data_IF_506957892400
#
_entry.id   IF_506957892400
#
_cell.length_a   1.000
_cell.length_b   1.000
_cell.length_c   1.000
_cell.angle_alpha   90.00
_cell.angle_beta   90.00
_cell.angle_gamma   90.00
#
_symmetry.space_group_name_H-M   'P 1'
#
loop_
_entity.id
_entity.type
_entity.pdbx_description
1 polymer ?
#
# COMPACT_ATOMS: atom_id res chain seq x y z
N UNK A 1 -21.47 2.05 8.20
CA UNK A 1 -20.20 3.04 7.73
C UNK A 1 -19.06 2.23 8.34
N UNK A 2 -17.92 3.23 7.82
CA UNK A 2 -16.85 2.47 8.00
C UNK A 2 -16.25 3.30 9.20
N UNK A 3 -16.01 2.59 10.34
CA UNK A 3 -15.31 3.42 11.66
C UNK A 3 -14.05 3.66 11.26
N UNK A 4 -13.51 5.06 12.33
CA UNK A 4 -12.36 5.80 12.31
C UNK A 4 -11.01 5.29 12.30
N UNK A 5 -11.14 3.82 12.97
CA UNK A 5 -10.15 2.76 13.40
C UNK A 5 -9.64 1.84 11.99
N UNK A 6 -10.44 2.00 11.30
CA UNK A 6 -10.87 0.85 10.89
C UNK A 6 -9.35 0.56 9.31
N UNK A 7 -8.86 -0.59 9.21
CA UNK A 7 -7.23 -0.63 8.80
C UNK A 7 -6.27 0.02 9.44
N UNK A 8 -6.36 1.06 10.65
CA UNK A 8 -5.15 1.85 11.74
C UNK A 8 -4.22 0.64 12.58
N UNK A 9 -3.38 0.45 12.14
CA UNK A 9 -2.30 -0.87 12.85
C UNK A 9 -1.91 0.20 14.33
N UNK A 10 -1.63 -1.15 14.97
CA UNK A 10 -1.40 -0.73 16.29
C UNK A 10 -2.16 -0.40 17.66
N UNK A 11 -3.29 0.01 17.27
CA UNK A 11 -4.50 0.31 17.93
C UNK A 11 -5.12 -0.77 18.52
N UNK A 12 -4.69 -2.17 18.32
CA UNK A 12 -5.37 -3.82 18.81
C UNK A 12 -6.87 -3.98 18.28
N UNK A 13 -7.06 -3.07 17.56
CA UNK A 13 -8.59 -3.41 17.21
C UNK A 13 -8.47 -4.11 15.56
N UNK A 14 -7.73 -4.91 15.10
CA UNK A 14 -7.20 -5.42 14.26
C UNK A 14 -6.96 -7.52 14.73
N UNK A 15 -7.64 -8.19 14.28
CA UNK A 15 -7.02 -9.65 14.67
C UNK A 15 -7.41 -10.22 13.27
N UNK A 16 -7.08 -11.59 13.06
CA UNK A 16 -7.11 -12.55 12.10
C UNK A 16 -8.37 -13.09 12.21
N UNK A 17 -9.06 -13.32 11.05
CA UNK A 17 -10.54 -13.82 11.00
C UNK A 17 -10.40 -15.40 10.58
N UNK A 18 -9.99 -15.26 9.02
CA UNK A 18 -9.31 -16.35 8.70
C UNK A 18 -8.43 -16.45 7.54
N UNK A 19 -7.75 -17.01 6.76
CA UNK A 19 -6.59 -17.28 6.18
C UNK A 19 -7.45 -17.69 4.63
N UNK A 20 -7.10 -16.79 3.50
CA UNK A 20 -7.90 -17.52 2.25
C UNK A 20 -6.62 -17.50 1.46
N UNK A 21 -7.27 -18.13 -0.27
CA UNK A 21 -6.67 -18.52 -1.21
C UNK A 21 -5.49 -19.02 -0.73
N UNK A 22 -4.47 -19.31 -2.18
CA UNK A 22 -3.23 -20.53 -2.39
C UNK A 22 -2.06 -19.95 -1.72
N UNK A 23 -2.32 -18.20 -1.13
CA UNK A 23 -0.47 -18.10 -0.21
C UNK A 23 -1.06 -17.76 0.64
N UNK A 24 -2.08 -18.31 1.40
CA UNK A 24 -3.06 -18.33 3.22
C UNK A 24 -2.71 -16.91 3.47
N UNK A 25 -3.65 -16.15 2.82
CA UNK A 25 -3.62 -14.53 3.28
C UNK A 25 -4.13 -14.52 3.88
N UNK A 26 -4.08 -13.64 5.04
CA UNK A 26 -4.80 -13.42 6.31
C UNK A 26 -5.83 -12.23 5.75
N UNK A 27 -7.61 -12.78 6.03
CA UNK A 27 -8.82 -12.11 6.30
C UNK A 27 -8.66 -10.99 7.50
N UNK A 28 -8.62 -10.10 7.58
CA UNK A 28 -8.22 -9.20 8.48
C UNK A 28 -9.83 -8.49 8.97
N UNK A 29 -10.17 -8.96 10.72
CA UNK A 29 -11.25 -8.21 11.61
C UNK A 29 -10.91 -6.75 11.84
N UNK A 30 -11.76 -6.16 11.88
CA UNK A 30 -11.68 -4.68 12.50
C UNK A 30 -12.64 -4.71 13.76
N UNK A 31 -12.02 -4.85 14.89
CA UNK A 31 -13.06 -5.39 16.41
C UNK A 31 -13.98 -4.07 16.99
N UNK A 32 -13.82 -2.53 16.00
CA UNK A 32 -14.34 -1.51 16.13
C UNK A 32 -15.68 -1.34 15.40
N UNK A 33 -15.45 -1.85 13.90
CA UNK A 33 -16.72 -1.51 13.14
C UNK A 33 -16.97 -3.21 12.52
N UNK A 34 -16.54 -4.28 12.62
CA UNK A 34 -16.74 -5.40 12.44
C UNK A 34 -16.35 -5.66 11.09
N UNK A 35 -16.00 -4.59 10.24
CA UNK A 35 -15.27 -5.02 8.54
C UNK A 35 -14.94 -5.89 8.54
N UNK A 36 -14.30 -6.69 7.34
CA UNK A 36 -13.30 -7.21 7.42
C UNK A 36 -12.17 -6.37 6.39
N UNK A 37 -10.69 -7.05 5.95
CA UNK A 37 -10.00 -6.26 4.95
C UNK A 37 -8.73 -7.28 4.69
N UNK A 38 -8.41 -7.74 3.95
CA UNK A 38 -6.96 -8.32 3.58
C UNK A 38 -6.08 -7.83 3.96
N UNK A 39 -5.03 -8.67 4.88
CA UNK A 39 -3.36 -8.13 5.09
C UNK A 39 -3.13 -7.09 4.11
N UNK A 40 -2.99 -7.00 3.05
CA UNK A 40 -2.36 -6.39 1.67
C UNK A 40 -3.49 -4.95 1.52
N UNK A 41 -4.18 -4.68 2.07
CA UNK A 41 -5.38 -3.18 1.71
C UNK A 41 -4.18 -2.12 1.91
N UNK A 42 -4.35 -1.34 1.55
CA UNK A 42 -3.70 -0.19 1.33
C UNK A 42 -1.75 -0.41 1.45
N UNK A 43 -1.60 -1.74 1.24
CA UNK A 43 -0.04 -1.67 0.56
C UNK A 43 0.49 -1.73 -1.07
N UNK A 44 0.71 -1.31 -1.03
CA UNK A 44 1.90 -0.82 -2.44
C UNK A 44 1.44 -2.21 -3.23
N UNK A 45 0.73 -2.15 -4.37
CA UNK A 45 1.01 -3.59 -5.66
C UNK A 45 -0.43 -4.50 -4.52
N UNK A 46 -1.32 -3.96 -4.14
CA UNK A 46 -2.37 -4.61 -3.57
C UNK A 46 -3.52 -4.85 -4.89
N UNK A 47 -3.49 -6.21 -5.06
CA UNK A 47 -4.39 -6.88 -6.12
C UNK A 47 -3.36 -6.87 -7.60
N UNK A 48 -2.08 -6.95 -7.18
CA UNK A 48 -1.00 -6.95 -8.43
C UNK A 48 -1.87 -8.22 -9.23
N UNK A 49 -2.02 -8.34 -10.69
CA UNK A 49 -1.74 -9.95 -10.99
C UNK A 49 -0.73 -10.63 -11.68
N UNK A 50 0.39 -9.33 -11.98
CA UNK A 50 1.47 -9.82 -12.38
C UNK A 50 2.86 -10.49 -11.15
N UNK A 51 3.57 -10.57 -12.14
CA UNK A 51 4.56 -11.12 -10.35
C UNK A 51 5.55 -10.09 -10.87
N UNK A 52 6.61 -9.73 -9.40
CA UNK A 52 7.55 -8.48 -9.15
C UNK A 52 8.40 -8.55 -10.68
N UNK A 53 8.86 -9.67 -11.18
CA UNK A 53 9.92 -10.10 -12.26
C UNK A 53 8.94 -8.87 -13.38
N UNK A 54 8.40 -9.33 -13.92
CA UNK A 54 7.61 -8.58 -14.83
C UNK A 54 6.90 -7.32 -14.66
N UNK A 55 6.92 -6.96 -13.03
CA UNK A 55 6.79 -5.32 -12.61
C UNK A 55 7.83 -4.61 -12.73
N UNK A 56 8.84 -5.47 -12.55
CA UNK A 56 10.21 -4.54 -12.80
C UNK A 56 11.02 -4.49 -14.42
N UNK A 57 10.14 -5.55 -15.01
CA UNK A 57 10.71 -5.51 -17.02
C UNK A 57 10.01 -3.90 -17.25
N UNK A 58 8.57 -4.12 -16.75
CA UNK A 58 7.52 -2.81 -17.23
C UNK A 58 8.42 -1.17 -16.73
N UNK A 59 8.99 -1.25 -15.44
CA UNK A 59 9.37 -0.26 -14.92
C UNK A 59 10.61 0.27 -15.62
N UNK A 60 11.63 -0.70 -16.12
CA UNK A 60 12.88 -0.53 -16.99
C UNK A 60 12.86 -0.28 -18.43
N UNK A 61 11.46 -0.59 -19.03
CA UNK A 61 11.05 -1.09 -20.28
C UNK A 61 10.54 0.61 -20.59
N UNK A 62 10.45 1.02 -19.63
CA UNK A 62 9.53 2.75 -19.40
C UNK A 62 10.17 3.69 -18.49
N UNK A 63 11.64 3.66 -18.86
CA UNK A 63 12.32 5.30 -17.54
C UNK A 63 11.30 6.51 -18.45
N UNK A 64 10.18 7.16 -17.39
CA UNK A 64 10.43 8.35 -16.70
C UNK A 64 11.49 9.17 -16.85
N UNK A 65 11.66 9.99 -17.68
CA UNK A 65 12.78 11.00 -17.34
C UNK A 65 12.54 12.05 -15.72
N UNK A 66 13.14 11.52 -15.25
CA UNK A 66 12.91 11.90 -13.75
C UNK A 66 13.53 13.80 -13.93
N UNK A 67 12.03 14.02 -13.62
CA UNK A 67 12.26 15.39 -14.49
C UNK A 67 12.80 16.05 -13.09
N UNK A 68 14.14 16.87 -12.82
CA UNK A 68 15.17 17.93 -12.51
C UNK A 68 14.24 18.55 -12.06
N UNK A 69 13.56 18.94 -10.64
CA UNK A 69 13.25 20.17 -10.45
C UNK A 69 14.72 20.83 -10.50
N UNK A 70 14.46 22.33 -11.18
CA UNK A 70 15.51 23.29 -10.88
C UNK A 70 15.60 23.58 -9.52
N UNK A 71 16.93 23.35 -9.04
CA UNK A 71 17.06 23.31 -7.53
C UNK A 71 16.73 25.06 -6.99
N UNK A 72 15.93 25.53 -6.23
CA UNK A 72 15.87 26.75 -6.11
C UNK A 72 17.26 27.10 -5.27
N UNK A 73 18.15 27.82 -6.30
CA UNK A 73 19.21 28.57 -5.73
C UNK A 73 18.86 29.93 -4.84
N UNK A 74 18.71 29.66 -3.62
CA UNK A 74 18.65 30.61 -2.34
C UNK A 74 20.25 31.19 -2.83
N UNK A 75 19.93 32.84 -3.90
CA UNK A 75 20.56 33.03 -4.36
C UNK A 75 20.48 34.71 -3.95
N UNK A 76 20.60 35.41 -2.62
CA UNK A 76 21.49 37.10 -2.63
C UNK A 76 20.49 38.17 -4.11
N UNK A 77 19.08 38.35 -3.07
CA UNK A 77 19.32 39.80 -4.02
C UNK A 77 19.99 41.06 -3.23
N UNK A 78 20.58 41.85 -3.77
CA UNK A 78 21.12 43.06 -3.52
C UNK A 78 20.82 44.22 -4.62
#
# INVERSE_FOLDING_TARGET
MQGRDYGKYGLGNITLKERYGHKAKMLLLCRTCSRTFSENRGKPFFRLRISYEQLYKILRSNPRPVRKHPGHSQGLWR
#
